data_IF_347744698933
#
_entry.id   IF_347744698933
#
_cell.length_a   1.000
_cell.length_b   1.000
_cell.length_c   1.000
_cell.angle_alpha   90.00
_cell.angle_beta   90.00
_cell.angle_gamma   90.00
#
_symmetry.space_group_name_H-M   'P 1'
#
loop_
_entity.id
_entity.type
_entity.pdbx_description
1 polymer ?
#
# COMPACT_ATOMS: atom_id res chain seq x y z
N UNK A 1 -7.94 24.19 5.96
CA UNK A 1 -7.45 23.08 6.59
C UNK A 1 -8.51 21.96 6.02
N UNK A 2 -6.92 21.30 5.45
CA UNK A 2 -7.24 20.01 4.77
C UNK A 2 -8.06 18.94 5.40
N UNK A 3 -9.20 18.78 4.82
CA UNK A 3 -10.08 17.69 5.70
C UNK A 3 -9.31 16.49 4.74
N UNK A 4 -8.51 15.56 5.46
CA UNK A 4 -8.04 14.48 5.32
C UNK A 4 -9.18 13.31 5.72
N UNK A 5 -9.59 13.01 5.05
CA UNK A 5 -10.25 11.87 4.61
C UNK A 5 -9.31 10.26 5.21
N UNK A 6 -10.53 9.89 6.53
CA UNK A 6 -9.08 8.79 7.09
C UNK A 6 -9.89 7.64 6.81
N UNK A 7 -9.37 7.02 5.85
CA UNK A 7 -9.98 5.43 5.23
C UNK A 7 -10.39 4.85 6.80
N UNK A 8 -11.56 4.53 6.74
CA UNK A 8 -11.92 3.86 7.95
C UNK A 8 -11.68 2.35 8.35
N UNK A 9 -11.24 2.22 9.56
CA UNK A 9 -11.28 0.50 9.88
C UNK A 9 -12.23 -0.34 9.56
N UNK A 10 -12.01 -1.56 8.79
CA UNK A 10 -12.93 -2.29 8.74
C UNK A 10 -12.84 -3.90 9.35
N UNK A 11 -13.48 -3.87 10.41
CA UNK A 11 -13.84 -5.00 11.38
C UNK A 11 -14.48 -6.18 10.45
N UNK A 12 -13.70 -7.34 10.61
CA UNK A 12 -14.83 -8.60 9.69
C UNK A 12 -14.12 -9.87 10.87
N UNK A 13 -14.26 -10.51 10.60
CA UNK A 13 -14.63 -12.05 11.81
C UNK A 13 -13.20 -12.28 11.93
N UNK A 14 -12.47 -12.19 10.94
CA UNK A 14 -10.95 -12.75 10.52
C UNK A 14 -10.16 -11.50 10.31
N UNK A 15 -10.63 -10.82 9.76
CA UNK A 15 -9.32 -9.38 9.63
C UNK A 15 -9.86 -8.22 10.05
N UNK A 16 -8.66 -7.59 10.43
CA UNK A 16 -8.94 -6.19 10.09
C UNK A 16 -7.93 -5.19 8.60
N UNK A 17 -8.70 -4.58 8.11
CA UNK A 17 -8.53 -3.74 7.10
C UNK A 17 -7.85 -2.10 7.85
N UNK A 18 -7.11 -1.77 7.43
CA UNK A 18 -6.63 -0.42 8.14
C UNK A 18 -5.75 0.06 6.95
N UNK A 19 -5.69 1.69 7.24
CA UNK A 19 -4.73 2.68 6.68
C UNK A 19 -3.40 2.14 6.64
N UNK A 20 -2.48 2.04 5.75
CA UNK A 20 -1.15 1.60 5.48
C UNK A 20 -0.49 2.79 6.13
N UNK A 21 0.87 2.14 7.23
CA UNK A 21 1.56 3.02 7.67
C UNK A 21 2.77 2.63 7.07
N UNK A 22 3.77 3.09 7.12
CA UNK A 22 5.09 3.05 6.97
C UNK A 22 6.19 1.69 7.79
N UNK A 23 5.47 1.43 9.11
CA UNK A 23 5.52 0.01 9.52
C UNK A 23 5.14 -0.95 8.72
N UNK A 24 4.40 -0.66 7.77
CA UNK A 24 3.77 -1.85 7.01
C UNK A 24 4.59 -2.35 5.38
N UNK A 25 5.89 -1.03 5.57
CA UNK A 25 6.66 -1.55 4.57
C UNK A 25 7.56 -3.10 4.14
N UNK A 26 7.84 -3.54 5.22
CA UNK A 26 8.52 -4.76 5.13
C UNK A 26 7.64 -6.12 4.32
N UNK A 27 6.47 -5.87 5.32
CA UNK A 27 5.32 -6.92 4.82
C UNK A 27 4.85 -6.80 3.35
N UNK A 28 4.83 -4.98 2.71
CA UNK A 28 4.83 -5.02 0.83
C UNK A 28 5.81 -5.26 0.62
N UNK A 29 7.40 -5.12 1.02
CA UNK A 29 8.60 -5.40 0.21
C UNK A 29 8.60 -7.03 0.25
N UNK A 30 8.35 -7.72 1.33
CA UNK A 30 7.72 -8.80 1.28
C UNK A 30 7.06 -9.71 0.28
N UNK A 31 5.57 -9.14 -0.16
CA UNK A 31 4.64 -9.53 -0.79
C UNK A 31 5.39 -9.36 -2.28
N UNK A 32 5.27 -8.38 -2.84
CA UNK A 32 6.02 -7.94 -3.96
C UNK A 32 7.45 -8.30 -5.05
N UNK A 33 8.33 -8.61 -3.70
CA UNK A 33 9.34 -9.37 -4.12
C UNK A 33 9.40 -10.76 -4.66
N UNK A 34 8.15 -11.08 -4.49
CA UNK A 34 7.52 -12.51 -4.81
C UNK A 34 7.17 -12.60 -5.65
N UNK A 35 8.21 -12.97 -7.22
CA UNK A 35 7.41 -13.31 -8.49
C UNK A 35 6.60 -13.98 -9.06
N UNK A 36 6.05 -15.14 -8.10
CA UNK A 36 4.98 -15.97 -8.73
C UNK A 36 3.58 -14.99 -7.84
N UNK A 37 3.53 -14.16 -7.10
CA UNK A 37 2.13 -13.60 -6.71
C UNK A 37 2.37 -11.97 -7.86
N UNK A 38 3.53 -11.70 -8.41
CA UNK A 38 3.40 -10.75 -9.36
C UNK A 38 3.32 -11.25 -10.52
N UNK A 39 3.03 -12.35 -11.01
CA UNK A 39 3.09 -12.83 -12.08
C UNK A 39 1.52 -12.37 -13.04
N UNK A 40 0.92 -11.68 -12.34
CA UNK A 40 -0.11 -10.51 -12.89
C UNK A 40 -0.63 -9.91 -12.83
N UNK A 41 0.44 -8.95 -12.36
CA UNK A 41 0.29 -7.38 -12.15
C UNK A 41 1.26 -6.98 -13.01
N UNK A 42 0.29 -6.45 -14.46
CA UNK A 42 0.80 -6.29 -15.62
C UNK A 42 1.68 -4.49 -15.34
N UNK A 43 1.15 -3.82 -14.81
CA UNK A 43 1.17 -2.69 -14.20
C UNK A 43 2.15 -2.09 -13.07
N UNK A 44 2.81 -2.98 -12.30
CA UNK A 44 3.61 -3.58 -11.19
C UNK A 44 4.84 -3.76 -11.65
N UNK A 45 5.72 -3.93 -11.05
CA UNK A 45 7.43 -4.36 -10.97
C UNK A 45 7.69 -5.36 -10.36
N UNK A 46 8.36 -6.24 -10.49
CA UNK A 46 9.35 -7.06 -8.98
C UNK A 46 10.08 -6.20 -8.04
N UNK A 47 9.48 -6.01 -6.71
CA UNK A 47 9.86 -5.13 -5.98
C UNK A 47 11.48 -5.54 -5.58
N UNK A 48 12.45 -4.73 -5.62
CA UNK A 48 13.95 -5.27 -5.40
C UNK A 48 14.85 -4.96 -4.26
N UNK A 49 14.50 -4.14 -3.82
CA UNK A 49 14.66 -2.96 -2.80
C UNK A 49 13.57 -2.64 -1.43
N UNK A 50 13.60 -2.35 -0.65
CA UNK A 50 12.75 -1.61 0.65
C UNK A 50 12.14 -0.14 0.13
N UNK A 51 12.74 0.35 -0.58
CA UNK A 51 12.34 1.86 -1.01
C UNK A 51 11.29 1.60 -2.15
N UNK A 52 11.56 0.90 -2.89
CA UNK A 52 10.04 0.51 -3.58
C UNK A 52 8.81 0.35 -2.88
N UNK A 53 8.93 -0.10 -1.30
CA UNK A 53 7.67 -0.34 -0.92
C UNK A 53 7.21 0.72 -0.21
N UNK A 54 8.66 1.76 0.46
CA UNK A 54 8.45 2.78 0.78
C UNK A 54 7.36 3.61 0.07
N UNK A 55 7.77 3.42 -1.32
CA UNK A 55 7.34 4.49 -2.38
C UNK A 55 6.12 4.31 -2.69
N UNK A 56 5.31 3.25 -3.13
CA UNK A 56 4.62 2.13 -2.94
C UNK A 56 3.21 3.32 -1.64
N UNK A 57 3.88 3.29 -0.32
CA UNK A 57 2.98 3.70 0.86
C UNK A 57 2.79 5.10 0.32
N UNK A 58 3.84 5.85 0.77
CA UNK A 58 3.86 7.57 -0.02
C UNK A 58 2.99 7.62 -1.10
N UNK A 59 2.92 6.70 -2.09
CA UNK A 59 2.06 6.92 -3.11
C UNK A 59 0.67 6.52 -3.19
N UNK A 60 0.43 6.34 -2.13
CA UNK A 60 -1.27 5.67 -1.98
C UNK A 60 -1.51 6.60 -0.53
N UNK A 61 -0.41 7.54 0.22
CA UNK A 61 -0.93 8.55 1.07
C UNK A 61 -1.56 9.98 0.33
N UNK A 62 -2.18 10.15 1.05
CA UNK A 62 -3.28 11.37 0.93
C UNK A 62 -3.99 11.47 -0.44
N UNK A 63 -4.87 10.11 -0.73
CA UNK A 63 -4.90 9.97 -2.34
C UNK A 63 -6.20 11.24 -2.96
N UNK A 64 -7.00 12.21 -1.42
CA UNK A 64 -7.83 13.06 -1.68
C UNK A 64 -7.48 13.61 -1.80
N UNK A 65 -6.24 14.05 -1.72
CA UNK A 65 -5.03 15.41 -2.40
C UNK A 65 -4.39 15.26 -3.79
N UNK A 66 -3.82 14.22 -4.07
CA UNK A 66 -3.41 13.68 -5.47
C UNK A 66 -4.17 13.05 -6.27
N UNK A 67 -5.51 13.18 -6.14
CA UNK A 67 -6.65 13.04 -7.17
C UNK A 67 -6.18 11.61 -7.84
N UNK A 68 -6.05 10.98 -6.80
CA UNK A 68 -5.91 9.00 -6.99
C UNK A 68 -7.00 8.81 -6.24
N UNK A 69 -8.19 9.03 -6.62
CA UNK A 69 -9.42 8.44 -6.00
C UNK A 69 -10.45 8.56 -7.04
#
# INVERSE_FOLDING_TARGET
>A
MSNKKHFPELNTERLLLRELTMEDAPFIFKLFSNEKMCEYLYDEEVYTNIEDATDFIEWNANPEIKGRN
#
